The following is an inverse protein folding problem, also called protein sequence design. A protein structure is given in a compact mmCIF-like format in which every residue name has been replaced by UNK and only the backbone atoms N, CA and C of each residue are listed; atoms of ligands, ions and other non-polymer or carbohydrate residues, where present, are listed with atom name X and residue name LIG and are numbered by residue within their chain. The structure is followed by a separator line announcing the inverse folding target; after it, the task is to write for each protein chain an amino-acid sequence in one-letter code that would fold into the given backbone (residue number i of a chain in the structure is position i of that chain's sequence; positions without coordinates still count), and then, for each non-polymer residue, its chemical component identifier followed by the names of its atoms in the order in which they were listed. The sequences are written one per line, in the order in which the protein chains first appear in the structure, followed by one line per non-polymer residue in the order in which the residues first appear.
data_IF_159351967720
#
_entry.id   IF_159351967720
#
_cell.length_a   1.000
_cell.length_b   1.000
_cell.length_c   1.000
_cell.angle_alpha   90.00
_cell.angle_beta   90.00
_cell.angle_gamma   90.00
#
_symmetry.space_group_name_H-M   'P 1'
#
loop_
_entity.id
_entity.type
_entity.pdbx_description
1 polymer ?
#
# COMPACT_ATOMS: atom_id res chain seq x y z
N UNK A 1 13.36 24.09 26.46
CA UNK A 1 13.50 24.20 25.09
C UNK A 1 14.19 23.13 24.09
N UNK A 2 13.86 21.32 23.38
CA UNK A 2 14.78 21.51 22.38
C UNK A 2 15.48 19.96 22.67
N UNK A 3 14.53 18.58 22.87
CA UNK A 3 14.89 17.46 22.80
C UNK A 3 14.10 16.83 21.86
N UNK A 4 13.60 17.06 21.22
CA UNK A 4 12.37 16.33 20.08
C UNK A 4 13.35 16.16 18.96
N UNK A 5 13.77 17.01 18.68
CA UNK A 5 14.53 16.67 16.83
C UNK A 5 15.43 15.70 16.96
N UNK A 6 15.55 15.33 17.92
CA UNK A 6 16.71 14.08 17.90
C UNK A 6 16.07 12.22 17.95
N UNK A 7 14.95 12.88 18.68
CA UNK A 7 13.52 11.72 18.86
C UNK A 7 12.73 10.88 17.29
N UNK A 8 12.80 12.71 16.15
CA UNK A 8 12.18 12.63 14.83
C UNK A 8 13.04 12.09 13.88
N UNK A 9 14.35 12.69 14.29
CA UNK A 9 15.47 11.87 13.44
C UNK A 9 15.81 10.52 13.59
N UNK A 10 15.98 10.05 14.34
CA UNK A 10 16.30 8.99 15.04
C UNK A 10 14.88 7.85 14.34
N UNK A 11 13.89 8.70 13.98
CA UNK A 11 12.54 7.46 13.88
C UNK A 11 12.40 7.30 12.30
N UNK A 12 12.49 8.61 11.36
CA UNK A 12 12.33 8.60 10.41
C UNK A 12 12.71 8.10 9.40
N UNK A 13 14.37 7.21 9.47
CA UNK A 13 14.98 6.72 8.33
C UNK A 13 15.60 5.57 9.38
N UNK A 14 15.95 4.87 10.34
CA UNK A 14 16.26 3.82 10.69
C UNK A 14 15.01 3.10 10.95
N UNK A 15 14.20 3.37 11.27
CA UNK A 15 13.02 2.24 11.92
C UNK A 15 12.88 2.23 10.76
N UNK A 16 12.08 3.18 9.80
CA UNK A 16 11.67 2.72 8.55
C UNK A 16 12.70 1.45 7.39
N UNK A 17 13.99 1.86 7.47
CA UNK A 17 15.01 1.25 7.09
C UNK A 17 15.41 -0.59 7.72
N UNK A 18 15.06 -0.31 8.75
CA UNK A 18 15.59 -1.84 9.59
C UNK A 18 13.97 -2.53 10.31
N UNK A 19 13.43 -1.48 10.98
CA UNK A 19 12.63 -1.93 11.94
C UNK A 19 11.22 -2.24 11.29
N UNK A 20 11.01 -1.98 9.67
CA UNK A 20 9.79 -2.01 9.09
C UNK A 20 10.30 -3.19 8.24
N UNK A 21 11.13 -3.44 7.59
CA UNK A 21 11.52 -4.91 6.92
C UNK A 21 11.67 -5.97 7.91
N UNK A 22 12.64 -5.81 8.94
CA UNK A 22 12.38 -6.59 9.83
C UNK A 22 11.21 -7.24 10.40
N UNK A 23 10.20 -6.00 10.68
CA UNK A 23 8.80 -6.80 11.54
C UNK A 23 8.07 -7.43 9.90
N UNK A 24 8.26 -7.13 8.73
CA UNK A 24 7.54 -7.89 8.11
C UNK A 24 8.21 -9.00 7.74
N UNK A 25 9.55 -8.87 7.46
CA UNK A 25 10.20 -10.44 7.53
C UNK A 25 9.64 -11.19 9.05
N UNK A 26 9.68 -11.04 10.14
CA UNK A 26 9.29 -11.57 11.48
C UNK A 26 7.87 -11.90 11.23
N UNK A 27 6.64 -10.99 10.70
CA UNK A 27 5.48 -11.33 10.75
C UNK A 27 4.94 -12.11 9.30
N UNK A 28 6.26 -12.28 8.58
CA UNK A 28 5.88 -13.18 7.39
C UNK A 28 4.42 -13.15 6.66
N UNK A 29 3.70 -14.32 6.41
CA UNK A 29 2.31 -14.51 5.83
C UNK A 29 1.75 -13.80 6.77
N UNK A 30 1.63 -13.78 7.97
CA UNK A 30 0.90 -12.92 9.00
C UNK A 30 0.71 -11.28 8.48
N UNK A 31 1.87 -11.00 8.01
CA UNK A 31 1.22 -9.41 7.50
C UNK A 31 0.13 -9.32 6.39
N UNK A 32 0.36 -10.52 5.23
CA UNK A 32 -0.81 -10.55 4.53
C UNK A 32 -2.03 -11.27 5.21
N UNK A 33 -2.19 -11.98 5.86
CA UNK A 33 -3.44 -13.11 6.78
C UNK A 33 -4.41 -11.43 7.18
N UNK A 34 -5.28 -11.43 6.07
CA UNK A 34 -6.87 -10.61 6.79
C UNK A 34 -7.28 -11.36 7.77
N UNK A 35 -7.33 -10.51 8.58
CA UNK A 35 -8.16 -11.22 10.44
C UNK A 35 -9.28 -11.27 9.50
N UNK A 36 -9.27 -12.90 10.06
CA UNK A 36 -11.02 -13.10 10.14
C UNK A 36 -12.33 -12.25 10.65
N UNK A 37 -11.84 -11.46 11.40
CA UNK A 37 -12.86 -10.05 11.90
C UNK A 37 -12.89 -9.15 10.59
N UNK A 38 -12.01 -8.93 9.76
CA UNK A 38 -11.89 -8.21 8.62
C UNK A 38 -12.89 -8.93 7.30
N UNK A 39 -13.01 -10.02 7.04
CA UNK A 39 -13.95 -10.51 5.99
C UNK A 39 -15.50 -9.97 6.12
N UNK A 40 -16.02 -9.38 6.85
CA UNK A 40 -17.37 -8.08 6.85
C UNK A 40 -17.02 -6.88 5.87
N UNK A 41 -15.98 -6.59 5.08
CA UNK A 41 -15.34 -5.27 4.60
C UNK A 41 -16.09 -5.84 2.78
N UNK A 42 -16.51 -4.74 2.53
CA UNK A 42 -17.48 -4.53 1.26
C UNK A 42 -16.35 -5.15 0.38
N UNK A 43 -16.22 -5.91 0.18
CA UNK A 43 -15.76 -6.55 -1.31
C UNK A 43 -15.42 -5.60 -2.54
N UNK A 44 -14.71 -4.67 -2.62
CA UNK A 44 -14.16 -3.21 -3.60
C UNK A 44 -14.21 -4.22 -5.37
N UNK A 45 -15.45 -4.65 -6.09
CA UNK A 45 -15.00 -4.77 -7.15
C UNK A 45 -14.55 -3.89 -8.19
N UNK A 46 -12.45 -4.66 -7.98
CA UNK A 46 -11.93 -4.11 -9.03
C UNK A 46 -12.96 -3.86 -10.73
N UNK A 47 -13.20 -2.90 -10.82
CA UNK A 47 -13.74 -2.84 -12.63
C UNK A 47 -13.15 -3.31 -13.44
N UNK A 48 -13.59 -4.44 -14.23
CA UNK A 48 -13.32 -5.65 -15.09
C UNK A 48 -12.19 -4.47 -16.15
N UNK A 49 -11.00 -4.82 -16.27
CA UNK A 49 -10.24 -4.01 -17.08
C UNK A 49 -10.97 -3.79 -18.77
N UNK A 50 -11.98 -4.28 -19.03
CA UNK A 50 -12.92 -4.29 -20.08
C UNK A 50 -13.41 -2.90 -20.20
N UNK A 51 -13.52 -2.14 -18.80
CA UNK A 51 -14.01 -0.59 -19.05
C UNK A 51 -13.08 0.44 -19.31
N UNK A 52 -11.75 0.10 -18.93
CA UNK A 52 -10.35 0.60 -19.28
C UNK A 52 -10.18 0.88 -20.56
N UNK A 53 -10.20 -0.26 -21.23
CA UNK A 53 -9.98 -0.44 -22.84
C UNK A 53 -11.01 0.36 -23.89
N UNK A 54 -12.56 0.24 -23.39
CA UNK A 54 -13.64 1.22 -24.01
C UNK A 54 -13.52 2.81 -23.52
N UNK A 55 -12.59 2.99 -22.55
CA UNK A 55 -12.26 4.29 -22.49
C UNK A 55 -10.70 4.99 -23.50
N UNK A 56 -10.17 4.33 -23.89
CA UNK A 56 -9.49 4.70 -24.79
C UNK A 56 -10.01 5.67 -25.88
N UNK A 57 -10.41 6.98 -26.17
CA UNK A 57 -11.11 7.05 -26.89
C UNK A 57 -10.39 6.54 -28.37
N UNK A 58 -11.42 6.13 -29.41
CA UNK A 58 -10.53 5.85 -31.00
C UNK A 58 -9.59 6.91 -30.78
N UNK A 59 -8.75 7.29 -30.74
CA UNK A 59 -7.46 8.00 -31.52
C UNK A 59 -7.57 6.75 -33.04
N UNK A 60 -8.26 7.43 -33.76
CA UNK A 60 -8.30 7.50 -35.28
C UNK A 60 -7.10 8.43 -36.00
N UNK A 61 -5.89 7.85 -35.94
CA UNK A 61 -5.26 8.79 -37.05
C UNK A 61 -5.26 8.81 -38.07
N UNK A 62 -6.86 8.46 -38.69
CA UNK A 62 -7.00 8.83 -40.03
C UNK A 62 -8.15 9.61 -40.60
N UNK A 63 -8.28 10.61 -39.71
CA UNK A 63 -9.36 11.67 -40.15
C UNK A 63 -8.96 12.98 -39.70
#
# INVERSE_FOLDING_TARGET
MGGHGVAVLVDATPIRAVLLPATMKLLGDANWYLPRRLYWLPRRAHAPLARAEQLRPSLDPTR
#
